data_IF_932946501267
#
_entry.id   IF_932946501267
#
_cell.length_a   1.000
_cell.length_b   1.000
_cell.length_c   1.000
_cell.angle_alpha   90.00
_cell.angle_beta   90.00
_cell.angle_gamma   90.00
#
_symmetry.space_group_name_H-M   'P 1'
#
loop_
_entity.id
_entity.type
_entity.pdbx_description
1 polymer ?
#
# COMPACT_ATOMS: atom_id res chain seq x y z
N UNK A 1 -25.57 45.32 -25.30
CA UNK A 1 -24.38 45.43 -24.76
C UNK A 1 -24.77 44.57 -23.23
N UNK A 2 -23.87 43.23 -23.72
CA UNK A 2 -23.27 42.01 -22.92
C UNK A 2 -22.21 42.44 -21.89
N UNK A 3 -22.64 43.05 -20.88
CA UNK A 3 -21.21 43.36 -19.72
C UNK A 3 -21.00 42.19 -19.36
N UNK A 4 -19.79 41.90 -19.84
CA UNK A 4 -19.28 40.07 -19.50
C UNK A 4 -19.12 39.88 -17.70
N UNK A 5 -19.52 39.29 -17.53
CA UNK A 5 -19.20 38.85 -16.01
C UNK A 5 -17.88 37.90 -16.35
N UNK A 6 -17.30 38.66 -15.77
CA UNK A 6 -16.00 37.95 -15.20
C UNK A 6 -16.21 37.12 -14.94
N UNK A 7 -15.86 35.60 -15.15
CA UNK A 7 -15.94 34.68 -14.62
C UNK A 7 -14.45 34.65 -13.51
N UNK A 8 -14.71 35.15 -12.30
CA UNK A 8 -13.09 34.59 -11.69
C UNK A 8 -13.11 33.27 -11.54
N UNK A 9 -11.81 32.61 -12.58
CA UNK A 9 -11.28 31.73 -12.00
C UNK A 9 -10.64 31.81 -11.21
N UNK A 10 -11.64 30.98 -9.80
CA UNK A 10 -10.05 30.62 -9.16
C UNK A 10 -9.09 30.45 -9.86
N UNK A 11 -7.47 30.82 -9.30
CA UNK A 11 -6.11 30.67 -9.72
C UNK A 11 -5.93 29.33 -9.43
N UNK A 12 -6.30 28.38 -8.87
CA UNK A 12 -5.61 27.39 -8.39
C UNK A 12 -6.81 26.07 -9.24
N UNK A 13 -8.02 26.25 -9.50
CA UNK A 13 -8.82 25.36 -10.08
C UNK A 13 -8.02 24.14 -10.94
N UNK A 14 -6.50 25.09 -12.09
CA UNK A 14 -6.08 24.02 -12.77
C UNK A 14 -4.49 23.32 -12.05
N UNK A 15 -4.43 23.63 -10.96
CA UNK A 15 -3.78 22.88 -10.12
C UNK A 15 -4.43 21.64 -9.50
N UNK A 16 -5.37 21.55 -9.62
CA UNK A 16 -6.25 20.32 -9.57
C UNK A 16 -6.49 19.25 -10.13
N UNK A 17 -6.12 19.95 -11.55
CA UNK A 17 -6.83 19.05 -12.49
C UNK A 17 -5.91 17.64 -12.82
N UNK A 18 -6.25 16.47 -13.55
CA UNK A 18 -5.67 15.24 -13.86
C UNK A 18 -4.34 16.03 -14.90
N UNK A 19 -3.44 15.11 -14.31
CA UNK A 19 -1.99 15.43 -14.90
C UNK A 19 -0.77 16.07 -14.10
N UNK A 20 -1.40 17.32 -13.52
CA UNK A 20 -0.90 18.39 -13.09
C UNK A 20 0.50 17.86 -12.31
N UNK A 21 0.61 16.87 -11.11
CA UNK A 21 1.28 16.36 -10.23
C UNK A 21 1.84 15.02 -11.41
N UNK A 22 1.16 14.49 -12.22
CA UNK A 22 1.80 13.32 -12.86
C UNK A 22 0.88 12.07 -12.52
N UNK A 23 -0.12 12.58 -11.77
CA UNK A 23 -1.40 11.39 -11.38
C UNK A 23 -2.30 12.05 -11.85
N UNK A 24 -3.18 10.54 -11.74
CA UNK A 24 -4.51 10.05 -11.81
C UNK A 24 -5.79 11.22 -10.88
N UNK A 25 -6.43 11.94 -11.36
CA UNK A 25 -7.29 13.11 -10.34
C UNK A 25 -8.23 11.55 -9.72
N UNK A 26 -8.44 11.96 -8.82
CA UNK A 26 -8.90 11.25 -7.21
C UNK A 26 -10.44 11.08 -8.08
N UNK A 27 -11.34 9.92 -7.29
CA UNK A 27 -12.92 9.85 -7.32
C UNK A 27 -13.63 11.25 -7.10
N UNK A 28 -14.05 11.75 -8.04
CA UNK A 28 -15.18 12.90 -7.74
C UNK A 28 -16.82 12.64 -6.92
N UNK A 29 -17.06 13.24 -6.40
CA UNK A 29 -18.22 12.75 -5.51
C UNK A 29 -19.55 14.21 -5.68
N UNK A 30 -20.92 14.07 -6.35
CA UNK A 30 -21.33 14.70 -6.74
C UNK A 30 -22.85 14.26 -5.83
N UNK A 31 -23.96 15.53 -5.48
CA UNK A 31 -24.95 15.25 -4.67
C UNK A 31 -25.76 13.90 -5.55
N UNK A 32 -26.04 13.18 -4.93
CA UNK A 32 -26.82 13.09 -3.23
C UNK A 32 -26.04 12.28 -2.72
N UNK A 33 -25.65 12.58 -1.05
CA UNK A 33 -24.71 12.09 -0.99
C UNK A 33 -24.67 10.19 -0.66
N UNK A 34 -26.12 9.45 -1.08
CA UNK A 34 -26.19 8.22 -1.18
C UNK A 34 -26.60 8.34 -2.43
N UNK A 35 -26.47 7.33 -3.43
CA UNK A 35 -26.83 6.86 -4.58
C UNK A 35 -26.62 5.31 -5.17
N UNK A 36 -28.10 5.09 -5.18
CA UNK A 36 -28.42 3.68 -5.47
C UNK A 36 -27.28 2.83 -4.74
N UNK A 37 -27.07 3.11 -3.28
CA UNK A 37 -26.48 2.41 -2.46
C UNK A 37 -25.11 2.35 -1.70
N UNK A 38 -24.37 3.78 -2.96
CA UNK A 38 -23.48 3.94 -2.53
C UNK A 38 -23.04 5.51 -1.77
N UNK A 39 -22.25 5.23 -0.93
CA UNK A 39 -22.22 6.62 0.28
C UNK A 39 -21.13 6.84 0.10
N UNK A 40 -21.07 8.71 -0.64
CA UNK A 40 -20.03 9.24 0.09
C UNK A 40 -19.23 9.15 0.45
N UNK A 41 -17.78 9.37 0.78
CA UNK A 41 -16.89 8.94 1.92
C UNK A 41 -17.13 9.54 2.72
N UNK A 42 -17.10 9.35 4.31
CA UNK A 42 -17.45 10.55 5.10
C UNK A 42 -16.07 11.26 5.64
N UNK A 43 -15.15 10.83 5.26
CA UNK A 43 -14.10 12.02 5.14
C UNK A 43 -14.45 13.39 4.18
N UNK A 44 -14.69 13.00 3.46
CA UNK A 44 -15.65 13.99 2.25
C UNK A 44 -16.41 15.40 3.11
N UNK A 45 -17.05 14.54 4.03
CA UNK A 45 -18.48 15.02 4.38
C UNK A 45 -18.14 15.71 5.88
N UNK A 46 -16.79 15.21 6.48
CA UNK A 46 -16.49 15.85 8.05
C UNK A 46 -16.01 17.39 7.97
N UNK A 47 -15.53 17.97 6.54
CA UNK A 47 -15.25 19.78 6.72
C UNK A 47 -13.67 19.57 6.89
N UNK A 48 -12.87 18.84 7.50
CA UNK A 48 -11.67 18.56 7.58
C UNK A 48 -10.91 19.12 6.60
N UNK A 49 -10.06 19.72 6.17
CA UNK A 49 -9.62 20.05 4.73
C UNK A 49 -8.16 19.05 4.83
N UNK A 50 -7.17 19.06 5.70
CA UNK A 50 -6.54 18.01 6.02
C UNK A 50 -6.45 16.58 5.78
N UNK A 51 -7.84 16.11 6.26
CA UNK A 51 -7.89 14.87 5.59
C UNK A 51 -8.67 14.58 4.81
N UNK A 52 -9.35 15.88 3.99
CA UNK A 52 -9.92 15.89 2.54
C UNK A 52 -8.79 15.43 1.96
N UNK A 53 -7.39 16.39 1.78
CA UNK A 53 -6.74 16.49 1.29
C UNK A 53 -5.55 14.97 1.20
N UNK A 54 -5.70 14.81 2.19
CA UNK A 54 -4.75 13.23 2.63
C UNK A 54 -5.44 12.03 1.97
N UNK A 55 -6.84 12.32 1.86
CA UNK A 55 -7.81 11.31 1.02
C UNK A 55 -7.38 11.19 -0.22
N UNK A 56 -8.10 12.52 -0.69
CA UNK A 56 -7.72 12.84 -2.34
C UNK A 56 -6.21 12.18 -2.96
N UNK A 57 -5.39 12.77 -2.34
CA UNK A 57 -4.13 12.62 -2.52
C UNK A 57 -3.93 11.02 -2.12
N UNK A 58 -4.61 9.96 -1.20
CA UNK A 58 -4.26 8.55 -1.21
C UNK A 58 -4.91 8.17 -2.59
N UNK A 59 -6.31 8.59 -2.94
CA UNK A 59 -6.71 8.02 -4.21
C UNK A 59 -6.26 8.29 -5.30
N UNK A 60 -5.75 9.15 -5.61
CA UNK A 60 -4.80 9.82 -6.67
C UNK A 60 -3.57 8.43 -6.82
N UNK A 61 -3.11 8.87 -6.18
CA UNK A 61 -1.64 7.43 -5.86
C UNK A 61 -2.24 6.02 -6.25
N UNK A 62 -3.48 5.77 -5.53
CA UNK A 62 -4.11 4.25 -5.68
C UNK A 62 -4.72 4.08 -7.16
N UNK A 63 -5.64 5.00 -7.61
CA UNK A 63 -6.19 4.95 -9.01
C UNK A 63 -5.09 5.02 -9.87
N UNK A 64 -3.99 5.81 -10.31
CA UNK A 64 -2.75 6.11 -10.71
C UNK A 64 -2.30 4.59 -11.03
N UNK A 65 -1.55 4.09 -9.71
CA UNK A 65 -0.83 2.56 -9.76
C UNK A 65 -1.84 1.74 -10.66
N UNK A 66 -3.01 1.78 -10.47
CA UNK A 66 -3.93 0.81 -10.80
C UNK A 66 -4.12 0.70 -12.36
N UNK A 67 -4.19 2.18 -12.98
CA UNK A 67 -4.69 2.74 -14.18
C UNK A 67 -3.63 2.96 -15.26
N UNK A 68 -2.33 3.74 -14.80
CA UNK A 68 -1.15 3.90 -15.29
C UNK A 68 0.03 3.92 -14.39
N UNK A 69 0.43 2.41 -14.30
CA UNK A 69 1.46 1.92 -13.71
C UNK A 69 2.98 2.88 -14.10
N UNK A 70 3.11 3.41 -15.42
CA UNK A 70 3.85 4.18 -15.69
C UNK A 70 3.95 5.49 -15.56
N UNK A 71 2.74 6.01 -15.45
CA UNK A 71 3.00 7.26 -14.50
C UNK A 71 3.00 7.54 -12.81
N UNK A 72 2.51 6.43 -12.24
CA UNK A 72 2.78 6.14 -11.13
C UNK A 72 4.47 6.22 -10.73
N UNK A 73 5.28 5.08 -11.64
CA UNK A 73 6.47 4.98 -11.46
C UNK A 73 7.63 5.88 -11.35
N UNK A 74 7.01 6.99 -12.50
CA UNK A 74 7.50 8.64 -12.97
C UNK A 74 7.42 9.71 -11.32
N UNK A 75 6.12 9.58 -11.19
CA UNK A 75 5.58 10.15 -9.84
C UNK A 75 6.93 9.72 -8.58
N UNK A 76 6.53 8.26 -8.40
CA UNK A 76 7.30 8.17 -7.28
C UNK A 76 9.22 8.41 -7.68
N UNK A 77 9.40 8.25 -8.77
CA UNK A 77 10.95 8.76 -9.40
C UNK A 77 11.00 10.58 -8.51
N UNK A 78 9.63 11.48 -8.89
CA UNK A 78 10.04 12.20 -8.62
C UNK A 78 10.02 12.81 -7.37
N UNK A 79 9.34 11.86 -7.09
CA UNK A 79 8.90 12.10 -5.41
C UNK A 79 9.39 11.17 -4.35
N UNK A 80 11.08 10.58 -4.13
CA UNK A 80 11.08 9.60 -3.10
C UNK A 80 10.87 10.15 -1.95
N UNK A 81 10.73 8.65 -1.25
CA UNK A 81 10.41 8.55 0.31
C UNK A 81 11.83 9.15 0.72
N UNK A 82 11.61 10.65 1.55
CA UNK A 82 12.74 11.10 2.61
C UNK A 82 13.08 10.53 3.68
N UNK A 83 11.79 9.96 4.68
CA UNK A 83 11.24 9.74 5.53
C UNK A 83 11.10 7.94 5.60
N UNK A 84 11.39 7.01 6.20
CA UNK A 84 10.76 6.15 7.05
C UNK A 84 9.03 6.52 7.10
N UNK A 85 7.97 5.57 7.34
CA UNK A 85 6.79 5.61 7.93
C UNK A 85 7.06 5.98 9.36
N UNK A 86 6.52 6.74 10.17
CA UNK A 86 6.38 6.77 11.03
C UNK A 86 5.04 6.25 11.80
N UNK A 87 5.66 5.10 12.76
CA UNK A 87 4.59 3.92 13.17
C UNK A 87 3.73 4.53 14.73
N UNK A 88 3.01 3.89 14.57
CA UNK A 88 2.01 4.34 15.78
C UNK A 88 2.46 3.84 16.84
N UNK A 89 2.06 4.50 18.66
CA UNK A 89 2.55 3.65 19.49
C UNK A 89 2.11 2.64 19.64
N UNK A 90 3.35 1.74 19.29
CA UNK A 90 2.89 0.05 20.05
C UNK A 90 3.00 -0.27 18.42
N UNK A 91 2.93 0.35 17.49
CA UNK A 91 3.30 -0.51 16.04
C UNK A 91 5.27 -0.67 15.96
N UNK A 92 5.37 -1.78 15.56
CA UNK A 92 7.02 -1.83 15.08
C UNK A 92 7.05 -3.19 13.36
N UNK A 93 8.33 -2.47 13.50
CA UNK A 93 8.56 -3.35 12.16
C UNK A 93 10.40 -4.17 12.19
N UNK A 94 10.34 -4.75 12.47
CA UNK A 94 11.68 -6.10 12.13
C UNK A 94 11.77 -6.47 11.58
N UNK A 95 13.69 -6.49 11.45
CA UNK A 95 13.64 -7.88 10.28
C UNK A 95 13.67 -9.34 11.27
N UNK A 96 13.32 -10.44 10.35
CA UNK A 96 12.45 -11.63 10.55
C UNK A 96 14.44 -12.06 10.79
N UNK A 97 14.66 -12.88 11.82
CA UNK A 97 15.68 -13.35 12.39
C UNK A 97 16.00 -14.71 13.44
N UNK A 98 14.53 -14.61 13.93
CA UNK A 98 14.75 -16.07 14.86
C UNK A 98 13.91 -17.04 14.32
N UNK A 99 13.62 -18.05 14.76
CA UNK A 99 12.80 -18.97 14.06
C UNK A 99 11.28 -18.89 14.44
N UNK A 100 10.93 -18.31 15.65
CA UNK A 100 9.73 -17.69 15.98
C UNK A 100 9.24 -16.63 14.84
N UNK A 101 9.74 -15.62 14.69
CA UNK A 101 9.77 -14.91 13.92
C UNK A 101 9.57 -15.52 12.27
N UNK A 102 10.11 -16.22 12.10
CA UNK A 102 9.81 -16.28 10.46
C UNK A 102 8.60 -17.66 10.60
N UNK A 103 8.21 -18.66 11.29
CA UNK A 103 6.87 -19.23 12.07
C UNK A 103 5.64 -18.01 12.13
N UNK A 104 6.00 -17.18 12.61
CA UNK A 104 5.13 -15.87 12.64
C UNK A 104 4.55 -15.55 11.60
N UNK A 105 5.69 -15.54 10.44
CA UNK A 105 5.72 -14.54 9.30
C UNK A 105 5.18 -15.73 8.08
N UNK A 106 5.46 -17.11 8.20
CA UNK A 106 4.93 -18.02 7.47
C UNK A 106 3.36 -18.18 7.70
N UNK A 107 3.20 -18.50 8.95
CA UNK A 107 1.26 -17.71 9.30
C UNK A 107 0.76 -16.99 8.15
N UNK A 108 1.23 -15.29 8.70
CA UNK A 108 0.95 -14.63 7.37
C UNK A 108 0.99 -14.43 6.41
N UNK A 109 1.90 -15.34 5.62
CA UNK A 109 1.86 -15.69 4.80
C UNK A 109 0.98 -16.76 4.15
N UNK A 110 0.52 -17.90 4.85
CA UNK A 110 -0.11 -18.80 4.89
C UNK A 110 -1.79 -18.06 5.11
N UNK A 111 -1.93 -17.45 5.55
CA UNK A 111 -3.01 -16.89 6.29
C UNK A 111 -3.52 -15.95 4.86
N UNK A 112 -2.63 -14.89 4.59
CA UNK A 112 -2.75 -14.30 2.75
C UNK A 112 -2.97 -14.93 1.96
N UNK A 113 -2.39 -16.39 1.25
CA UNK A 113 -2.65 -16.76 -0.38
C UNK A 113 -3.65 -17.70 0.34
N UNK A 114 -4.36 -18.27 1.43
CA UNK A 114 -5.46 -18.78 1.32
C UNK A 114 -6.88 -18.00 1.32
N UNK A 115 -6.45 -16.68 2.10
CA UNK A 115 -7.52 -15.39 1.39
C UNK A 115 -7.58 -15.16 0.06
N UNK A 116 -6.44 -14.93 -0.81
CA UNK A 116 -6.62 -14.87 -1.89
C UNK A 116 -7.06 -16.23 -2.73
N UNK A 117 -6.95 -17.41 -2.37
CA UNK A 117 -7.45 -18.44 -2.59
C UNK A 117 -8.84 -18.84 -2.70
N UNK A 118 -9.07 -18.41 -1.50
CA UNK A 118 -10.78 -18.87 -1.58
C UNK A 118 -11.75 -17.57 -2.44
N UNK A 119 -12.22 -18.61 -3.36
CA UNK A 119 -13.36 -18.57 -4.00
C UNK A 119 -12.86 -18.45 -5.59
N UNK A 120 -11.11 -18.68 -5.76
CA UNK A 120 -10.36 -18.43 -7.11
C UNK A 120 -10.35 -20.06 -6.96
N UNK A 121 -9.99 -20.85 -6.25
CA UNK A 121 -8.93 -22.50 -6.53
C UNK A 121 -9.93 -23.39 -5.87
N UNK A 122 -9.96 -24.94 -5.79
CA UNK A 122 -10.61 -25.51 -5.33
C UNK A 122 -9.83 -25.95 -4.11
N UNK A 123 -10.79 -26.24 -3.44
CA UNK A 123 -10.99 -26.33 -1.82
C UNK A 123 -9.39 -27.10 -1.34
N UNK A 124 -8.86 -28.25 -2.01
CA UNK A 124 -7.71 -29.21 -2.14
C UNK A 124 -6.84 -28.38 -2.33
N UNK A 125 -6.23 -27.62 -2.90
CA UNK A 125 -5.05 -26.38 -3.32
C UNK A 125 -5.33 -25.66 -2.62
N UNK A 126 -6.40 -24.47 -1.84
CA UNK A 126 -5.94 -24.17 -0.52
C UNK A 126 -5.70 -24.80 0.77
N UNK A 127 -6.41 -26.11 0.85
CA UNK A 127 -5.75 -26.61 1.68
C UNK A 127 -3.91 -27.05 1.92
N UNK A 128 -3.92 -27.46 0.85
CA UNK A 128 -2.44 -27.71 0.41
C UNK A 128 -1.49 -26.69 0.80
N UNK A 129 -1.53 -25.18 1.16
CA UNK A 129 -0.99 -24.49 1.58
C UNK A 129 -0.76 -24.35 3.13
N UNK A 130 0.16 -24.76 3.43
CA UNK A 130 0.76 -25.22 4.98
C UNK A 130 2.18 -24.39 5.15
N UNK A 131 1.72 -23.86 6.81
CA UNK A 131 2.47 -22.91 6.87
C UNK A 131 3.89 -23.49 7.30
N UNK A 132 4.35 -24.91 7.18
CA UNK A 132 5.27 -25.60 7.08
C UNK A 132 6.17 -25.28 5.31
N UNK A 133 5.38 -25.13 4.36
CA UNK A 133 6.04 -25.26 3.16
C UNK A 133 5.82 -23.79 3.33
N UNK A 134 5.59 -23.04 3.61
CA UNK A 134 5.87 -21.49 3.79
C UNK A 134 7.09 -20.63 4.20
N UNK A 135 6.88 -21.64 5.60
CA UNK A 135 8.15 -21.43 6.90
C UNK A 135 9.56 -22.31 5.67
N UNK A 136 9.61 -22.93 4.95
CA UNK A 136 11.15 -23.35 4.47
C UNK A 136 10.79 -22.48 3.21
N UNK A 137 10.20 -21.91 2.67
CA UNK A 137 10.12 -20.94 1.48
C UNK A 137 10.97 -20.40 2.11
N UNK A 138 10.66 -19.13 2.80
CA UNK A 138 11.18 -18.22 3.72
C UNK A 138 12.49 -18.44 4.07
N UNK A 139 12.88 -19.37 4.51
CA UNK A 139 14.30 -19.69 5.68
C UNK A 139 15.15 -20.13 3.57
N UNK A 140 14.48 -20.33 2.63
CA UNK A 140 15.20 -20.59 1.31
C UNK A 140 15.58 -19.07 0.73
N UNK A 141 14.39 -18.60 1.06
CA UNK A 141 14.42 -17.02 0.43
C UNK A 141 15.77 -16.39 1.22
N UNK A 142 15.93 -16.43 2.59
CA UNK A 142 16.84 -15.89 3.38
C UNK A 142 18.21 -16.27 3.05
N UNK A 143 18.21 -17.62 2.75
CA UNK A 143 19.54 -18.21 2.06
C UNK A 143 20.05 -17.11 0.77
N UNK A 144 19.09 -16.93 -0.08
CA UNK A 144 19.29 -16.66 -1.40
C UNK A 144 19.75 -14.80 -1.42
N UNK A 145 19.55 -14.39 0.13
CA UNK A 145 19.38 -12.88 0.14
C UNK A 145 18.82 -12.32 0.18
N UNK A 146 17.40 -12.44 0.65
CA UNK A 146 16.36 -11.98 0.51
C UNK A 146 15.98 -11.15 2.08
N UNK A 147 15.48 -10.41 2.84
CA UNK A 147 15.07 -10.04 3.80
C UNK A 147 13.24 -9.20 3.79
N UNK A 148 13.21 -10.29 5.07
CA UNK A 148 11.72 -10.89 5.77
C UNK A 148 11.09 -9.42 6.47
N UNK A 149 10.72 -8.85 6.58
CA UNK A 149 10.57 -7.99 7.83
C UNK A 149 9.02 -7.96 8.24
N UNK A 150 8.98 -7.95 9.49
CA UNK A 150 7.61 -8.30 9.96
C UNK A 150 6.80 -7.13 10.96
N UNK A 151 5.81 -6.73 10.45
CA UNK A 151 4.93 -5.80 11.25
C UNK A 151 4.63 -6.45 12.59
N UNK A 152 4.26 -5.70 13.31
CA UNK A 152 3.72 -6.08 14.75
C UNK A 152 2.92 -4.63 15.27
N UNK A 153 1.76 -4.90 15.75
CA UNK A 153 0.90 -4.02 16.66
C UNK A 153 0.74 -4.78 17.94
N UNK A 154 1.42 -3.73 19.18
CA UNK A 154 1.37 -4.24 20.26
C UNK A 154 1.94 -5.81 20.69
N UNK A 155 2.88 -5.74 19.66
CA UNK A 155 3.65 -7.47 19.78
C UNK A 155 3.33 -8.66 19.03
N UNK A 156 1.73 -8.45 18.70
CA UNK A 156 1.17 -9.37 17.95
C UNK A 156 1.33 -8.84 16.55
N UNK A 157 2.40 -10.36 15.48
CA UNK A 157 2.13 -10.19 14.06
C UNK A 157 1.09 -9.69 13.62
N UNK A 158 0.91 -8.93 12.62
CA UNK A 158 -0.31 -8.41 12.01
C UNK A 158 0.21 -8.24 10.01
N UNK A 159 1.52 -7.70 10.35
CA UNK A 159 2.06 -7.80 8.73
C UNK A 159 3.44 -8.34 8.42
N UNK A 160 3.41 -8.78 6.87
CA UNK A 160 4.95 -8.79 6.79
C UNK A 160 5.39 -8.47 5.14
N UNK A 161 6.66 -7.72 5.17
CA UNK A 161 6.66 -7.55 3.21
C UNK A 161 8.41 -8.78 3.18
N UNK A 162 8.93 -8.96 1.90
CA UNK A 162 9.69 -9.87 1.84
C UNK A 162 10.26 -9.07 0.69
N UNK A 163 11.65 -8.65 1.06
CA UNK A 163 12.15 -7.89 -0.30
C UNK A 163 13.56 -8.53 -0.76
N UNK A 164 13.86 -8.80 -2.15
CA UNK A 164 15.02 -8.95 -2.91
C UNK A 164 15.99 -7.89 -3.25
N UNK A 165 16.55 -7.77 -2.29
CA UNK A 165 18.15 -6.73 -2.13
C UNK A 165 18.71 -7.04 -3.17
N UNK A 166 19.05 -8.07 -4.03
CA UNK A 166 19.56 -8.13 -5.49
C UNK A 166 18.62 -7.52 -6.99
N UNK A 167 17.57 -7.46 -6.75
CA UNK A 167 16.94 -7.42 -7.61
C UNK A 167 16.04 -6.25 -7.84
N UNK A 168 15.90 -5.69 -6.62
CA UNK A 168 15.06 -4.52 -6.05
C UNK A 168 13.74 -5.00 -6.10
N UNK A 169 13.67 -6.13 -5.62
CA UNK A 169 12.19 -6.63 -5.66
C UNK A 169 11.64 -6.96 -4.62
N UNK A 170 10.12 -6.54 -4.31
CA UNK A 170 9.03 -6.70 -3.52
C UNK A 170 8.74 -8.11 -3.91
N UNK A 171 8.60 -9.07 -3.12
CA UNK A 171 7.79 -10.43 -3.60
C UNK A 171 7.11 -10.79 -2.62
N UNK A 172 7.05 -10.69 -1.32
CA UNK A 172 5.72 -10.96 -0.91
C UNK A 172 5.12 -9.88 -0.04
N UNK A 173 3.99 -9.30 0.14
CA UNK A 173 3.45 -8.17 0.78
C UNK A 173 1.78 -8.79 1.62
N UNK A 174 1.96 -9.12 2.70
CA UNK A 174 1.23 -9.64 3.35
C UNK A 174 0.05 -8.89 5.04
N UNK A 175 -0.75 -8.47 4.85
CA UNK A 175 -1.29 -7.86 6.14
C UNK A 175 -2.88 -9.08 6.40
N UNK A 176 -3.17 -9.07 7.92
CA UNK A 176 -3.77 -9.99 8.52
C UNK A 176 -5.01 -9.35 8.19
N UNK A 177 -6.35 -10.27 8.23
CA UNK A 177 -7.50 -9.56 8.16
C UNK A 177 -8.15 -8.99 8.77
N UNK A 178 -7.48 -8.64 10.45
CA UNK A 178 -8.25 -7.86 11.34
C UNK A 178 -7.16 -6.81 11.17
N UNK A 179 -6.02 -6.48 10.78
CA UNK A 179 -5.50 -5.13 10.33
C UNK A 179 -5.27 -4.45 9.22
N UNK A 180 -5.77 -5.12 8.09
CA UNK A 180 -6.67 -4.44 7.22
C UNK A 180 -7.20 -3.08 7.15
N UNK A 181 -6.98 -2.42 6.10
CA UNK A 181 -7.91 -0.75 5.99
C UNK A 181 -7.46 0.15 7.44
N UNK A 182 -6.27 -0.44 8.08
CA UNK A 182 -5.32 0.50 9.00
C UNK A 182 -4.29 1.08 8.34
N UNK A 183 -3.92 0.93 6.84
CA UNK A 183 -2.92 1.62 6.07
C UNK A 183 -1.57 1.06 6.72
N UNK A 184 -1.73 0.20 6.84
CA UNK A 184 -0.43 -0.73 7.60
C UNK A 184 0.33 -1.68 6.18
N UNK A 185 -0.43 -1.77 5.36
CA UNK A 185 -0.19 -2.30 3.87
C UNK A 185 0.57 -1.34 3.26
N UNK A 186 0.25 0.06 3.04
CA UNK A 186 0.72 0.73 2.39
C UNK A 186 2.25 1.53 3.49
N UNK A 187 2.07 1.80 4.31
CA UNK A 187 3.15 1.85 5.65
C UNK A 187 4.52 0.80 5.59
N UNK A 188 4.08 -0.22 4.87
CA UNK A 188 5.04 -1.39 4.71
C UNK A 188 5.80 -1.50 3.45
N UNK A 189 5.07 -1.14 2.43
CA UNK A 189 5.36 -1.03 0.94
C UNK A 189 6.21 0.46 1.22
N UNK A 190 5.89 1.22 1.97
CA UNK A 190 6.65 2.24 1.47
C UNK A 190 8.11 1.86 2.72
N UNK A 191 7.93 1.28 3.75
CA UNK A 191 9.32 0.79 4.42
C UNK A 191 9.83 0.35 3.20
N UNK A 192 9.36 -0.66 3.09
CA UNK A 192 10.39 -2.34 1.72
C UNK A 192 10.95 -0.90 0.84
N UNK A 193 10.67 -0.09 0.26
CA UNK A 193 10.62 0.74 -0.98
C UNK A 193 11.77 1.57 -0.73
N UNK A 194 11.74 2.11 0.62
CA UNK A 194 13.05 2.71 1.49
C UNK A 194 14.02 1.85 1.97
N UNK A 195 13.89 0.66 2.37
CA UNK A 195 15.07 -0.18 2.38
C UNK A 195 15.35 -0.20 1.05
N UNK A 196 14.63 -0.85 -0.04
CA UNK A 196 14.97 -1.27 -1.58
C UNK A 196 16.51 0.15 -2.24
N UNK A 197 15.65 1.57 -1.66
CA UNK A 197 16.32 2.83 -1.80
C UNK A 197 17.62 2.76 -1.42
N UNK A 198 17.75 2.36 -0.13
CA UNK A 198 19.28 2.00 0.90
C UNK A 198 20.52 1.49 0.01
N UNK A 199 19.87 0.17 -0.50
CA UNK A 199 20.68 -0.90 -1.58
C UNK A 199 21.00 -0.17 -2.80
N UNK A 200 20.52 1.06 -2.86
CA UNK A 200 21.04 1.55 -4.35
C UNK A 200 20.16 0.61 -5.77
N UNK A 201 18.61 0.05 -5.27
CA UNK A 201 18.19 0.02 -6.25
C UNK A 201 16.55 1.28 -6.27
N UNK A 202 16.69 1.88 -7.23
CA UNK A 202 15.85 3.27 -6.86
C UNK A 202 14.55 2.73 -7.89
N UNK A 203 14.28 1.65 -8.22
CA UNK A 203 13.08 0.69 -9.32
C UNK A 203 12.47 -0.22 -8.83
N UNK A 204 11.47 -0.25 -8.29
CA UNK A 204 10.56 -1.28 -7.61
C UNK A 204 10.06 -1.74 -9.06
N UNK A 205 10.11 -3.38 -8.48
CA UNK A 205 9.38 -4.30 -9.07
C UNK A 205 8.93 -5.18 -8.40
N UNK A 206 7.52 -4.91 -9.05
CA UNK A 206 5.99 -5.81 -7.84
C UNK A 206 5.56 -6.68 -8.44
#
# INVERSE_FOLDING_TARGET
RLVGSEMCIRDRGYEEESYWDGLLEYPQYTRPEVWEGRAVPDVLLGGDHQKIDAWRGEKSRERTRLRRPELYEQWCESHPITELPKWKRGENVRLVKTEEQFAAAAKLFAEGRRAVCAGNWTEEYCASLTEEEFLAQLKAEKKGGWACYLHTTKDVPDGMVSVDHKTGRIEHLFVSGNARGKGIGQKMLDFARKKLEEYEHPRLSV
#
